data_IF_304056415726
#
_entry.id   IF_304056415726
#
_cell.length_a   1.000
_cell.length_b   1.000
_cell.length_c   1.000
_cell.angle_alpha   90.00
_cell.angle_beta   90.00
_cell.angle_gamma   90.00
#
_symmetry.space_group_name_H-M   'P 1'
#
loop_
_entity.id
_entity.type
_entity.pdbx_description
1 polymer ?
#
# COMPACT_ATOMS: atom_id res chain seq x y z
N UNK A 1 16.16 -46.47 -12.02
CA UNK A 1 16.34 -45.14 -11.73
C UNK A 1 15.09 -44.64 -10.81
N UNK A 2 15.81 -43.92 -9.40
CA UNK A 2 14.44 -43.27 -8.71
C UNK A 2 14.50 -42.01 -8.99
N UNK A 3 12.79 -41.71 -9.36
CA UNK A 3 12.40 -40.62 -9.78
C UNK A 3 12.07 -39.61 -8.08
N UNK A 4 13.49 -38.93 -7.73
CA UNK A 4 13.64 -37.81 -6.44
C UNK A 4 11.78 -37.03 -6.90
N UNK A 5 11.30 -37.10 -6.44
CA UNK A 5 10.40 -35.92 -5.91
C UNK A 5 10.98 -34.35 -5.78
N UNK A 6 10.70 -33.39 -5.85
CA UNK A 6 11.29 -32.22 -6.31
C UNK A 6 11.18 -32.02 -4.77
N UNK A 7 11.50 -31.35 -3.68
CA UNK A 7 11.46 -31.21 -2.56
C UNK A 7 10.00 -30.67 -2.49
N UNK A 8 9.51 -30.82 -0.99
CA UNK A 8 8.07 -30.46 -0.39
C UNK A 8 8.68 -29.02 -0.24
N UNK A 9 7.61 -28.25 -0.74
CA UNK A 9 7.59 -26.34 -0.97
C UNK A 9 8.14 -26.28 0.63
N UNK A 10 8.67 -25.88 1.45
CA UNK A 10 9.09 -24.98 2.80
C UNK A 10 7.75 -24.13 2.79
N UNK A 11 6.64 -23.82 3.43
CA UNK A 11 5.79 -23.31 3.73
C UNK A 11 5.74 -21.96 3.14
N UNK A 12 5.16 -21.31 2.50
CA UNK A 12 4.71 -19.81 2.51
C UNK A 12 5.42 -18.68 3.41
N UNK A 13 6.28 -18.08 2.92
CA UNK A 13 7.21 -17.17 3.38
C UNK A 13 6.26 -16.49 4.43
N UNK A 14 6.03 -16.05 5.65
CA UNK A 14 5.77 -15.14 6.61
C UNK A 14 6.28 -14.04 7.07
N UNK A 15 7.67 -13.87 6.27
CA UNK A 15 8.75 -12.84 6.38
C UNK A 15 8.81 -12.05 4.88
N UNK A 16 9.38 -11.10 5.34
CA UNK A 16 9.86 -10.19 4.13
C UNK A 16 11.31 -10.82 3.51
N UNK A 17 10.89 -11.05 2.25
CA UNK A 17 12.72 -11.88 1.44
C UNK A 17 12.99 -10.64 1.03
N UNK A 18 14.33 -10.94 0.54
CA UNK A 18 15.26 -9.99 -0.19
C UNK A 18 14.60 -10.28 -1.92
N UNK A 19 14.48 -11.33 -2.42
CA UNK A 19 13.81 -11.48 -3.74
C UNK A 19 12.58 -10.61 -3.74
N UNK A 20 11.63 -11.06 -2.71
CA UNK A 20 10.42 -10.29 -2.49
C UNK A 20 10.54 -8.84 -2.82
N UNK A 21 11.68 -7.84 -1.83
CA UNK A 21 11.64 -6.57 -2.10
C UNK A 21 12.53 -6.65 -3.76
N UNK A 22 13.47 -7.03 -4.26
CA UNK A 22 13.92 -6.76 -5.74
C UNK A 22 12.98 -6.81 -6.67
N UNK A 23 11.77 -8.01 -6.57
CA UNK A 23 11.18 -8.18 -6.98
C UNK A 23 10.18 -6.56 -7.49
N UNK A 24 9.76 -6.20 -6.05
CA UNK A 24 8.97 -5.50 -5.72
C UNK A 24 9.41 -4.38 -6.33
N UNK A 25 10.50 -3.94 -5.77
CA UNK A 25 11.59 -2.74 -6.68
C UNK A 25 11.35 -2.59 -8.21
N UNK A 26 11.43 -4.02 -9.09
CA UNK A 26 11.39 -4.36 -10.40
C UNK A 26 9.89 -3.47 -10.91
N UNK A 27 9.09 -4.32 -10.02
CA UNK A 27 7.66 -4.12 -11.02
C UNK A 27 6.87 -2.34 -10.40
N UNK A 28 7.30 -2.08 -9.30
CA UNK A 28 7.05 -0.79 -8.81
C UNK A 28 7.94 0.48 -9.50
N UNK A 29 8.96 0.12 -10.17
CA UNK A 29 9.87 1.55 -10.76
C UNK A 29 10.05 1.03 -12.38
N UNK A 30 10.31 -0.09 -12.40
CA UNK A 30 10.50 -0.29 -14.03
C UNK A 30 9.65 -0.55 -14.91
N UNK A 31 8.56 -1.25 -14.40
CA UNK A 31 7.50 -1.41 -15.33
C UNK A 31 6.35 -0.15 -14.94
N UNK A 32 5.91 0.63 -16.27
CA UNK A 32 5.46 1.69 -16.47
C UNK A 32 3.70 1.34 -16.01
N UNK A 33 3.50 0.09 -16.02
CA UNK A 33 2.10 -0.32 -16.10
C UNK A 33 1.61 0.09 -14.72
N UNK A 34 2.13 -0.09 -13.28
CA UNK A 34 2.37 0.11 -11.90
C UNK A 34 1.49 1.26 -11.35
N UNK A 35 1.06 2.22 -12.20
CA UNK A 35 0.07 3.18 -11.75
C UNK A 35 -1.05 2.47 -11.63
N UNK A 36 -1.69 1.86 -11.92
CA UNK A 36 -2.91 1.61 -11.85
C UNK A 36 -3.18 0.26 -11.06
N UNK A 37 -2.26 -0.19 -10.92
CA UNK A 37 -2.12 -1.70 -10.21
C UNK A 37 -3.08 -1.15 -8.90
N UNK A 38 -4.47 -2.25 -8.77
CA UNK A 38 -4.64 -2.23 -7.55
C UNK A 38 -3.88 -3.46 -6.67
N UNK A 39 -4.37 -3.50 -5.36
CA UNK A 39 -3.31 -3.92 -4.51
C UNK A 39 -2.81 -5.44 -4.86
N UNK A 40 -3.88 -6.27 -5.28
CA UNK A 40 -3.82 -7.15 -5.14
C UNK A 40 -3.51 -7.66 -6.91
N UNK A 41 -3.78 -6.63 -7.62
CA UNK A 41 -2.71 -6.77 -9.26
C UNK A 41 -1.30 -6.58 -8.73
N UNK A 42 -0.71 -5.80 -8.23
CA UNK A 42 0.38 -5.65 -7.71
C UNK A 42 1.17 -6.85 -6.67
N UNK A 43 0.04 -7.30 -6.34
CA UNK A 43 0.61 -8.58 -5.65
C UNK A 43 1.02 -9.65 -6.50
N UNK A 44 0.65 -9.93 -7.12
CA UNK A 44 0.12 -10.73 -8.48
C UNK A 44 1.44 -10.63 -9.52
N UNK A 45 1.47 -9.52 -9.64
CA UNK A 45 2.88 -9.25 -10.61
C UNK A 45 4.27 -9.50 -9.50
N UNK A 46 4.21 -9.43 -8.56
CA UNK A 46 5.81 -9.63 -7.51
C UNK A 46 5.31 -10.85 -7.47
N UNK A 47 4.51 -11.82 -7.44
CA UNK A 47 4.65 -12.89 -6.90
C UNK A 47 4.98 -14.01 -8.28
N UNK A 48 4.35 -13.06 -9.51
CA UNK A 48 4.59 -14.03 -10.81
C UNK A 48 6.13 -13.91 -11.13
N UNK A 49 7.13 -13.23 -10.26
CA UNK A 49 8.09 -12.94 -10.50
C UNK A 49 8.87 -13.67 -9.76
N UNK A 50 8.57 -14.64 -8.85
CA UNK A 50 8.79 -15.39 -7.96
C UNK A 50 8.79 -16.89 -7.45
N UNK A 51 9.65 -17.39 -7.43
CA UNK A 51 9.33 -18.82 -7.55
C UNK A 51 8.47 -19.36 -5.85
N UNK A 52 7.45 -20.40 -6.11
CA UNK A 52 6.46 -20.48 -5.78
C UNK A 52 6.82 -20.55 -3.89
N UNK A 53 7.78 -20.86 -3.69
CA UNK A 53 8.32 -20.77 -2.19
C UNK A 53 8.45 -19.64 -1.70
N UNK A 54 8.91 -18.22 -2.54
CA UNK A 54 9.06 -17.53 -2.03
C UNK A 54 7.85 -16.40 -2.15
N UNK A 55 6.75 -16.85 -2.67
CA UNK A 55 5.45 -15.97 -3.24
C UNK A 55 4.82 -15.61 -1.64
N UNK A 56 4.26 -14.39 -1.58
CA UNK A 56 3.30 -13.79 -0.08
C UNK A 56 2.02 -14.04 -0.49
N UNK A 57 1.43 -14.35 0.63
CA UNK A 57 -0.08 -14.38 0.48
C UNK A 57 -0.90 -12.96 0.39
N UNK A 58 -1.35 -12.76 0.12
CA UNK A 58 -2.39 -11.82 -0.03
C UNK A 58 -2.86 -10.85 1.86
N UNK A 59 -3.26 -11.80 2.93
CA UNK A 59 -3.25 -11.59 3.93
C UNK A 59 -1.96 -11.44 4.92
N UNK A 60 -0.80 -11.51 4.35
CA UNK A 60 0.35 -11.19 4.83
C UNK A 60 0.66 -9.57 4.30
N UNK A 61 0.67 -9.58 2.49
CA UNK A 61 0.53 -8.51 2.05
C UNK A 61 0.21 -7.15 2.94
N UNK A 62 -1.25 -7.47 2.94
CA UNK A 62 -2.71 -6.31 3.58
C UNK A 62 -2.17 -6.00 4.96
N UNK A 63 -1.41 -7.15 5.64
CA UNK A 63 -0.91 -6.76 6.81
C UNK A 63 0.21 -5.79 6.88
N UNK A 64 1.40 -5.62 6.05
CA UNK A 64 2.14 -5.25 6.05
C UNK A 64 1.80 -3.65 5.68
N UNK A 65 0.94 -3.72 4.58
CA UNK A 65 0.11 -2.49 3.54
C UNK A 65 0.22 -1.86 4.97
N UNK A 66 -1.34 -2.23 5.57
CA UNK A 66 -1.72 -1.85 7.00
C UNK A 66 -1.29 -1.14 7.94
N UNK A 67 -0.29 -1.90 8.51
CA UNK A 67 1.07 -1.50 9.42
C UNK A 67 1.76 -0.15 8.54
N UNK A 68 2.00 0.05 7.47
CA UNK A 68 2.66 1.38 6.44
C UNK A 68 1.53 2.68 6.77
N UNK A 69 0.25 2.32 6.47
CA UNK A 69 -1.16 3.16 6.84
C UNK A 69 -0.65 3.82 7.86
N UNK A 70 -0.76 3.14 9.25
CA UNK A 70 -0.95 3.50 10.60
C UNK A 70 0.54 3.96 11.09
N UNK A 71 1.58 4.24 10.40
CA UNK A 71 2.72 4.40 10.44
C UNK A 71 3.87 3.95 11.92
N UNK A 72 3.23 2.42 11.84
CA UNK A 72 3.57 1.29 12.85
C UNK A 72 4.87 0.97 12.67
N UNK A 73 6.34 1.07 13.28
CA UNK A 73 7.67 0.52 13.23
C UNK A 73 7.59 -0.60 12.89
N UNK A 74 8.61 -1.19 11.56
CA UNK A 74 7.97 -2.75 11.20
C UNK A 74 8.58 -3.40 12.00
N UNK A 75 8.05 -4.42 11.81
CA UNK A 75 7.58 -5.76 12.47
C UNK A 75 9.02 -6.91 12.36
N UNK A 76 9.25 -6.85 11.16
CA UNK A 76 10.12 -7.97 10.44
C UNK A 76 11.56 -7.52 10.21
N UNK A 77 11.91 -6.04 10.40
CA UNK A 77 13.16 -5.30 10.33
C UNK A 77 13.07 -4.62 9.23
N UNK A 78 14.45 -3.89 8.55
CA UNK A 78 15.07 -3.44 7.37
C UNK A 78 14.15 -3.85 6.30
N UNK A 79 14.17 -5.11 5.82
CA UNK A 79 13.71 -5.56 4.69
C UNK A 79 11.93 -4.89 4.24
N UNK A 80 11.85 -5.18 5.38
CA UNK A 80 10.07 -4.69 5.37
C UNK A 80 9.87 -2.63 4.97
N UNK A 81 10.68 -2.41 6.07
CA UNK A 81 11.04 -0.70 6.05
C UNK A 81 11.61 -0.74 4.48
N UNK A 82 12.02 -1.35 4.12
CA UNK A 82 12.54 -0.65 2.34
C UNK A 82 11.32 -0.91 1.44
N UNK A 83 10.18 -1.93 1.73
CA UNK A 83 9.63 -2.60 1.07
C UNK A 83 8.44 -1.43 1.08
N UNK A 84 7.94 -0.97 2.01
CA UNK A 84 7.14 0.47 2.75
C UNK A 84 7.78 1.63 1.89
N UNK A 85 8.77 2.13 2.26
CA UNK A 85 9.56 2.69 1.58
C UNK A 85 8.73 2.90 0.11
N UNK A 86 9.39 2.05 -0.61
CA UNK A 86 8.52 1.31 -2.43
C UNK A 86 7.36 2.00 -1.87
N UNK A 87 6.67 1.20 -1.51
CA UNK A 87 5.06 1.21 -1.33
C UNK A 87 4.90 2.96 -1.58
N UNK A 88 5.49 3.47 -0.73
CA UNK A 88 4.56 4.84 -0.46
C UNK A 88 5.48 5.91 -1.50
N UNK A 89 6.69 5.40 -2.02
CA UNK A 89 6.87 5.98 -3.49
C UNK A 89 5.88 6.11 -4.64
N UNK A 90 5.93 4.98 -4.97
CA UNK A 90 4.89 4.19 -5.28
C UNK A 90 3.13 4.85 -5.53
N UNK A 91 2.78 4.73 -4.35
CA UNK A 91 1.73 5.89 -4.10
C UNK A 91 1.89 7.28 -4.43
N UNK A 92 3.10 7.87 -4.54
CA UNK A 92 3.01 9.27 -4.67
C UNK A 92 3.07 9.13 -5.94
N UNK A 93 3.95 8.49 -6.87
CA UNK A 93 4.08 8.20 -8.36
C UNK A 93 2.88 8.44 -9.06
N UNK A 94 1.80 7.25 -8.54
CA UNK A 94 0.76 7.20 -9.14
C UNK A 94 -0.07 8.29 -9.04
N UNK A 95 0.01 8.82 -7.63
CA UNK A 95 -1.09 10.27 -7.33
C UNK A 95 -0.81 11.22 -8.48
N UNK A 96 0.84 11.62 -8.51
CA UNK A 96 1.18 12.86 -9.61
C UNK A 96 0.67 12.00 -10.79
N UNK A 97 0.67 10.71 -11.42
CA UNK A 97 0.19 10.25 -12.67
C UNK A 97 -1.31 10.74 -12.71
N UNK A 98 -1.86 10.60 -11.81
CA UNK A 98 -3.41 10.09 -11.80
C UNK A 98 -3.89 12.23 -11.66
N UNK A 99 -2.89 13.01 -11.74
CA UNK A 99 -3.02 14.35 -11.34
C UNK A 99 -2.68 15.14 -12.77
N UNK A 100 -1.79 13.93 -13.54
CA UNK A 100 -1.50 14.93 -15.07
C UNK A 100 -2.28 14.36 -15.62
N UNK A 101 -2.80 12.92 -15.78
CA UNK A 101 -3.76 13.19 -16.24
C UNK A 101 -5.19 13.13 -16.55
N UNK A 102 -5.66 13.58 -14.97
CA UNK A 102 -6.48 14.76 -14.93
C UNK A 102 -7.08 15.95 -15.55
N UNK A 103 -5.23 16.46 -15.48
CA UNK A 103 -4.91 17.62 -15.90
C UNK A 103 -5.43 17.59 -17.68
N UNK A 104 -4.43 16.85 -18.16
CA UNK A 104 -5.04 16.54 -20.06
C UNK A 104 -5.78 16.24 -20.16
N UNK A 105 -6.83 15.09 -19.41
CA UNK A 105 -7.65 14.15 -20.78
C UNK A 105 -8.98 14.83 -20.62
N UNK A 106 -9.54 14.81 -21.80
CA UNK A 106 -11.08 15.57 -22.05
C UNK A 106 -12.02 14.68 -20.86
N UNK A 107 -11.59 13.63 -20.37
CA UNK A 107 -12.41 12.65 -19.63
C UNK A 107 -12.00 12.72 -18.45
N UNK A 108 -11.59 13.88 -17.50
CA UNK A 108 -11.24 14.35 -16.20
C UNK A 108 -12.03 13.60 -15.25
N UNK A 109 -13.30 13.26 -15.52
CA UNK A 109 -14.01 12.87 -14.31
C UNK A 109 -14.11 11.52 -14.11
N UNK A 110 -13.44 10.69 -14.95
CA UNK A 110 -12.88 9.47 -14.47
C UNK A 110 -11.58 9.19 -14.20
N UNK A 111 -10.92 10.67 -14.24
CA UNK A 111 -9.65 10.31 -13.36
C UNK A 111 -9.99 11.07 -11.71
N UNK A 112 -11.11 11.91 -11.67
CA UNK A 112 -10.97 12.42 -10.12
C UNK A 112 -11.75 11.34 -9.82
N UNK A 113 -12.79 10.28 -10.09
CA UNK A 113 -13.75 9.42 -9.57
C UNK A 113 -12.70 8.38 -9.00
N UNK A 114 -11.42 7.76 -9.76
CA UNK A 114 -10.30 7.34 -9.25
C UNK A 114 -9.54 7.73 -8.21
N UNK A 115 -9.15 9.50 -8.00
CA UNK A 115 -8.08 9.95 -6.93
C UNK A 115 -9.17 10.12 -6.24
N UNK A 116 -10.27 10.38 -6.18
CA UNK A 116 -11.69 10.33 -5.27
C UNK A 116 -11.13 9.09 -4.07
N UNK A 117 -11.16 7.54 -4.79
CA UNK A 117 -11.71 6.63 -4.37
C UNK A 117 -10.31 6.02 -3.59
N UNK A 118 -9.15 6.43 -4.34
CA UNK A 118 -7.26 5.96 -4.05
C UNK A 118 -7.36 6.74 -2.81
N UNK A 119 -7.33 8.15 -3.09
CA UNK A 119 -6.73 8.93 -2.11
C UNK A 119 -7.68 9.34 -1.58
N UNK A 120 -8.01 9.14 0.03
CA UNK A 120 -9.36 9.68 1.13
C UNK A 120 -9.33 10.72 1.12
N UNK A 121 -7.75 11.64 1.14
CA UNK A 121 -7.52 13.20 1.33
C UNK A 121 -8.42 14.28 0.18
N UNK A 122 -8.58 13.24 -0.82
CA UNK A 122 -9.28 13.94 -2.06
C UNK A 122 -11.24 14.00 -1.67
N UNK A 123 -11.20 13.35 -1.27
CA UNK A 123 -12.38 13.23 -1.27
C UNK A 123 -13.49 14.56 -0.48
N UNK A 124 -14.28 15.37 -1.59
CA UNK A 124 -14.46 15.60 -1.13
C UNK A 124 -15.82 15.67 0.03
N UNK A 125 -16.67 14.37 0.13
CA UNK A 125 -17.58 14.30 1.42
C UNK A 125 -17.04 13.37 2.35
N UNK A 126 -16.94 14.04 3.34
CA UNK A 126 -16.65 13.98 5.00
C UNK A 126 -17.34 12.75 4.78
N UNK A 127 -16.46 11.97 5.33
CA UNK A 127 -16.46 10.71 6.08
C UNK A 127 -16.92 11.06 7.39
N UNK A 128 -18.79 10.80 7.61
CA UNK A 128 -18.66 10.92 8.85
C UNK A 128 -18.65 8.99 9.45
N UNK A 129 -17.78 8.60 10.38
CA UNK A 129 -17.35 7.53 10.67
C UNK A 129 -18.61 7.05 11.73
N UNK A 130 -20.14 6.56 11.33
CA UNK A 130 -21.39 6.21 12.40
C UNK A 130 -20.37 4.87 13.33
N UNK A 131 -19.77 5.42 14.47
CA UNK A 131 -19.13 4.75 14.97
C UNK A 131 -20.28 3.67 16.04
N UNK A 132 -20.79 2.87 15.99
CA UNK A 132 -21.48 1.84 16.55
C UNK A 132 -21.43 1.25 17.98
N UNK A 133 -19.93 1.66 18.52
CA UNK A 133 -19.24 1.14 19.55
C UNK A 133 -19.21 2.03 20.81
N UNK A 134 -20.02 2.08 21.78
CA UNK A 134 -20.30 2.23 22.89
C UNK A 134 -19.42 2.80 23.68
N UNK A 135 -19.36 4.43 23.98
CA UNK A 135 -18.81 5.02 25.20
C UNK A 135 -17.33 5.02 25.48
N UNK A 136 -16.61 5.76 24.30
CA UNK A 136 -15.37 6.29 24.81
C UNK A 136 -15.00 7.77 23.89
N UNK A 137 -14.86 8.37 24.80
CA UNK A 137 -15.15 10.02 24.13
C UNK A 137 -13.97 9.94 22.76
N UNK A 138 -14.46 11.10 21.49
CA UNK A 138 -13.62 11.46 20.65
C UNK A 138 -12.67 11.72 20.81
N UNK A 139 -11.20 11.08 20.65
CA UNK A 139 -10.11 11.58 20.44
C UNK A 139 -9.55 12.79 19.62
N UNK A 140 -10.59 13.56 19.18
CA UNK A 140 -10.68 14.77 18.65
C UNK A 140 -10.41 16.45 18.80
N UNK A 141 -10.51 16.16 20.42
CA UNK A 141 -10.20 17.59 20.88
C UNK A 141 -8.55 18.08 21.22
N UNK A 142 -7.90 17.37 20.38
CA UNK A 142 -6.04 17.55 21.06
C UNK A 142 -5.06 18.64 19.75
N UNK A 143 -5.68 18.57 19.06
CA UNK A 143 -5.55 19.07 17.93
C UNK A 143 -5.92 20.90 17.24
N UNK A 144 -6.80 21.48 18.45
CA UNK A 144 -7.40 22.63 18.22
C UNK A 144 -6.84 23.56 19.19
N UNK A 145 -6.60 23.11 20.31
CA UNK A 145 -6.00 23.62 21.11
C UNK A 145 -4.36 23.95 20.91
N UNK A 146 -3.95 23.41 20.28
CA UNK A 146 -2.55 23.88 20.00
C UNK A 146 -2.44 24.81 19.35
N UNK A 147 -3.44 25.65 18.60
CA UNK A 147 -3.05 26.69 17.18
C UNK A 147 -3.81 27.94 17.60
N UNK A 148 -4.19 27.72 19.23
CA UNK A 148 -4.69 29.39 19.98
C UNK A 148 -3.85 29.61 20.43
N UNK A 149 -2.20 29.29 20.70
CA UNK A 149 -1.38 29.39 21.88
C UNK A 149 -0.18 30.32 21.43
N UNK A 150 -0.49 30.34 19.87
CA UNK A 150 0.61 31.31 19.07
C UNK A 150 0.24 32.82 18.73
N UNK A 151 -1.01 33.23 19.03
CA UNK A 151 -1.44 34.60 18.52
C UNK A 151 -1.64 35.42 19.83
N UNK A 152 -0.89 35.87 20.67
CA UNK A 152 -1.22 36.83 21.28
C UNK A 152 0.38 37.42 22.09
#
# INVERSE_FOLDING_TARGET
>A
MQHELPPRPVGRPTKLTTAFLQSAQHVLFEDKATIIYTNAELLDAINESLPSDEQISPRTFESWKARAMRGEEPTAGFIEDQFLQFYKKTLREQKKAIIIAFSTDMQWQRWAWILERKFTEWNLKHLSQVDHTTGREPLNQLSDAVLDAKIQ
#
